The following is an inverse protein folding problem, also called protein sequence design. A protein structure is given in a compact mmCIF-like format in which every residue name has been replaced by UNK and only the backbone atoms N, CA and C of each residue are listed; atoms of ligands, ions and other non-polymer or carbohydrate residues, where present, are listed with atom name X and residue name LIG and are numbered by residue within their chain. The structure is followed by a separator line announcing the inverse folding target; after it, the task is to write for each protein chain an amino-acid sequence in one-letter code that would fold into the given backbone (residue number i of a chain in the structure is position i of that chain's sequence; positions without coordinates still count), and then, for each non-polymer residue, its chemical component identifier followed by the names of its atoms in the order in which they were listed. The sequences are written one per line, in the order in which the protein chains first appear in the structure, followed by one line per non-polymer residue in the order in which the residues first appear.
data_IF_668489441897
#
_entry.id   IF_668489441897
#
_cell.length_a   1.000
_cell.length_b   1.000
_cell.length_c   1.000
_cell.angle_alpha   90.00
_cell.angle_beta   90.00
_cell.angle_gamma   90.00
#
_symmetry.space_group_name_H-M   'P 1'
#
loop_
_entity.id
_entity.type
_entity.pdbx_description
1 polymer ?
#
# COMPACT_ATOMS: atom_id res chain seq x y z
N UNK A 1 13.77 13.77 27.47
CA UNK A 1 13.70 12.64 27.29
C UNK A 1 12.50 11.64 26.71
N UNK A 2 11.71 11.38 27.39
CA UNK A 2 10.91 10.09 27.49
C UNK A 2 10.21 10.88 25.64
N UNK A 3 10.09 12.19 25.86
CA UNK A 3 9.41 12.50 24.78
C UNK A 3 9.95 11.69 23.03
N UNK A 4 11.06 11.80 22.94
CA UNK A 4 11.14 11.38 21.67
C UNK A 4 11.01 10.13 21.59
N UNK A 5 11.18 8.77 22.45
CA UNK A 5 10.67 7.80 22.36
C UNK A 5 9.52 7.61 21.97
N UNK A 6 8.92 8.25 22.58
CA UNK A 6 7.09 7.76 22.07
C UNK A 6 6.98 8.75 21.01
N UNK A 7 7.99 9.52 19.81
CA UNK A 7 7.30 9.87 18.86
C UNK A 7 8.22 8.71 17.49
N UNK A 8 8.85 7.96 18.37
CA UNK A 8 9.63 6.93 17.52
C UNK A 8 8.86 5.82 17.56
N UNK A 9 7.78 5.70 18.23
CA UNK A 9 7.41 4.19 18.31
C UNK A 9 6.32 3.36 18.14
N UNK A 10 6.09 3.70 16.79
CA UNK A 10 5.09 3.15 16.43
C UNK A 10 5.54 1.62 15.86
N UNK A 11 6.21 1.13 16.09
CA UNK A 11 6.92 0.05 16.45
C UNK A 11 6.18 -0.73 16.74
N UNK A 12 4.77 -1.02 16.69
CA UNK A 12 3.69 -1.86 17.30
C UNK A 12 4.16 -3.48 16.41
N UNK A 13 3.38 -4.05 17.05
CA UNK A 13 2.96 -5.39 16.05
C UNK A 13 1.93 -4.93 15.51
N UNK A 14 1.74 -5.39 14.71
CA UNK A 14 0.80 -5.03 13.10
C UNK A 14 -0.35 -5.81 14.06
N UNK A 15 -1.79 -5.11 13.49
CA UNK A 15 -2.84 -5.79 13.70
C UNK A 15 -3.00 -6.24 12.37
N UNK A 16 -3.80 -7.35 13.10
CA UNK A 16 -4.37 -8.52 11.74
C UNK A 16 -5.23 -7.59 10.64
N UNK A 17 -5.83 -7.02 10.83
CA UNK A 17 -6.46 -6.36 9.94
C UNK A 17 -6.30 -4.31 9.98
N UNK A 18 -6.36 -3.84 8.90
CA UNK A 18 -5.79 -2.65 8.60
C UNK A 18 -6.83 -2.56 7.49
N UNK A 19 -7.27 -0.73 7.38
CA UNK A 19 -8.54 -0.38 6.83
C UNK A 19 -7.40 0.30 5.65
N UNK A 20 -8.18 -0.07 4.62
CA UNK A 20 -7.13 0.28 3.34
C UNK A 20 -7.76 0.77 2.04
N UNK A 21 -7.01 1.91 1.65
CA UNK A 21 -7.20 2.72 0.23
C UNK A 21 -6.64 2.28 -0.86
N UNK A 22 -7.42 2.13 -2.00
CA UNK A 22 -7.26 1.27 -3.23
C UNK A 22 -7.12 2.88 -4.06
N UNK A 23 -5.98 2.93 -4.80
CA UNK A 23 -5.46 4.20 -5.39
C UNK A 23 -4.81 3.34 -6.88
N UNK A 24 -5.74 3.79 -8.20
CA UNK A 24 -5.10 3.35 -9.25
C UNK A 24 -3.91 4.05 -9.63
N UNK A 25 -3.03 3.36 -10.27
CA UNK A 25 -2.19 4.57 -11.17
C UNK A 25 -1.84 3.52 -12.21
N UNK A 26 -0.79 4.61 -13.00
CA UNK A 26 -0.41 3.81 -14.95
C UNK A 26 1.30 3.69 -14.37
N UNK A 27 1.86 2.45 -15.27
CA UNK A 27 3.23 2.26 -14.70
C UNK A 27 3.64 1.81 -16.34
N UNK A 28 3.80 3.08 -16.87
CA UNK A 28 4.15 2.74 -18.56
C UNK A 28 2.80 2.44 -19.27
N UNK A 29 2.87 1.96 -19.84
CA UNK A 29 0.92 1.10 -20.58
C UNK A 29 0.91 0.57 -19.65
N UNK A 30 0.69 -0.24 -18.34
CA UNK A 30 0.29 -1.27 -17.53
C UNK A 30 -0.97 -0.13 -16.35
N UNK A 31 -1.61 -0.78 -15.86
CA UNK A 31 -2.05 -0.32 -15.17
C UNK A 31 -2.00 -1.16 -13.84
N UNK A 32 -2.59 -0.39 -13.00
CA UNK A 32 -1.92 -0.73 -11.31
C UNK A 32 -2.59 -0.59 -10.45
N UNK A 33 -2.34 -1.16 -9.28
CA UNK A 33 -3.19 -0.95 -7.91
C UNK A 33 -2.34 -0.76 -6.77
N UNK A 34 -2.38 0.05 -5.99
CA UNK A 34 -2.14 0.34 -5.01
C UNK A 34 -2.99 -0.13 -3.95
N UNK A 35 -2.45 -0.73 -2.73
CA UNK A 35 -3.30 -0.71 -1.32
C UNK A 35 -2.59 -0.28 -0.23
N UNK A 36 -2.96 0.90 -0.12
CA UNK A 36 -2.75 1.34 1.33
C UNK A 36 -3.05 1.26 2.51
N UNK A 37 -2.39 0.27 3.34
CA UNK A 37 -2.92 0.15 4.50
C UNK A 37 -2.96 1.70 5.42
N UNK A 38 -3.56 1.52 6.60
CA UNK A 38 -4.31 2.81 7.13
C UNK A 38 -4.13 2.16 8.86
N UNK A 39 -3.18 3.10 9.45
CA UNK A 39 -3.39 2.40 10.78
C UNK A 39 -3.49 3.67 11.40
N UNK A 40 -5.05 4.07 11.97
CA UNK A 40 -5.12 4.97 12.65
C UNK A 40 -5.36 6.82 11.68
N UNK A 41 -5.82 6.10 10.21
CA UNK A 41 -5.90 6.70 9.17
C UNK A 41 -4.48 7.54 8.33
N UNK A 42 -2.91 7.11 9.49
CA UNK A 42 -2.18 7.05 8.11
C UNK A 42 -1.63 6.04 7.71
N UNK A 43 -0.78 5.97 6.66
CA UNK A 43 -0.17 4.93 5.82
C UNK A 43 0.32 4.15 6.90
N UNK A 44 0.23 2.68 6.83
CA UNK A 44 1.15 2.23 7.55
C UNK A 44 1.81 1.12 6.64
N UNK A 45 1.54 0.77 5.24
CA UNK A 45 2.01 -0.13 4.37
C UNK A 45 1.43 -0.52 3.35
N UNK A 46 1.92 -0.67 2.23
CA UNK A 46 1.47 -0.64 0.89
C UNK A 46 1.59 -1.83 0.41
N UNK A 47 1.08 -2.18 -0.88
CA UNK A 47 1.39 -2.93 -1.72
C UNK A 47 1.03 -3.04 -3.02
N UNK A 48 1.59 -3.08 -3.86
CA UNK A 48 1.20 -2.75 -5.49
C UNK A 48 1.22 -4.07 -6.34
N UNK A 49 0.50 -3.84 -7.05
CA UNK A 49 0.15 -5.41 -8.04
C UNK A 49 -0.33 -4.64 -9.82
N UNK A 50 -0.22 -5.43 -10.08
CA UNK A 50 -0.78 -5.63 -11.37
C UNK A 50 -2.50 -5.12 -11.79
N UNK A 51 -3.24 -4.62 -12.31
CA UNK A 51 -4.60 -4.85 -12.82
C UNK A 51 -4.96 -5.30 -14.09
N UNK A 52 -4.84 -6.67 -13.86
CA UNK A 52 -4.86 -7.53 -14.64
C UNK A 52 -5.39 -8.71 -14.63
N UNK A 53 -6.18 -9.62 -15.33
CA UNK A 53 -6.46 -10.85 -14.62
C UNK A 53 -6.26 -11.87 -15.01
N UNK A 54 -4.75 -11.72 -15.31
CA UNK A 54 -3.66 -13.04 -15.30
C UNK A 54 -2.59 -13.10 -14.38
N UNK A 55 -2.25 -12.04 -14.49
CA UNK A 55 -1.00 -11.70 -14.11
C UNK A 55 -1.17 -10.60 -12.67
N UNK A 56 -2.42 -10.38 -12.30
CA UNK A 56 -2.39 -9.55 -11.16
C UNK A 56 -3.81 -9.88 -10.56
N UNK A 57 -4.79 -8.85 -10.48
CA UNK A 57 -6.59 -8.67 -10.24
C UNK A 57 -7.21 -7.57 -10.42
N UNK A 58 -8.19 -7.88 -10.94
CA UNK A 58 -9.36 -6.61 -11.39
C UNK A 58 -10.26 -6.34 -10.09
N UNK A 59 -10.36 -5.21 -10.12
CA UNK A 59 -11.51 -4.82 -9.07
C UNK A 59 -12.25 -4.39 -9.77
N UNK A 60 -13.92 -4.07 -9.06
CA UNK A 60 -14.55 -3.39 -9.38
C UNK A 60 -14.44 -1.58 -9.39
N UNK A 61 -14.84 -1.01 -10.43
CA UNK A 61 -14.21 0.62 -10.47
C UNK A 61 -14.32 1.22 -9.21
N UNK A 62 -16.04 0.56 -8.74
CA UNK A 62 -16.45 1.48 -7.44
C UNK A 62 -15.78 0.80 -6.30
N UNK A 63 -14.50 0.44 -6.14
CA UNK A 63 -13.86 -0.24 -4.57
C UNK A 63 -12.86 0.85 -4.76
N UNK A 64 -12.69 1.26 -3.62
CA UNK A 64 -11.79 2.37 -3.57
C UNK A 64 -11.47 2.05 -2.29
N UNK A 65 -11.83 1.39 -1.61
CA UNK A 65 -11.50 1.16 0.26
C UNK A 65 -11.95 -0.11 0.26
N UNK A 66 -11.05 -1.13 1.40
CA UNK A 66 -11.32 -1.89 1.91
C UNK A 66 -10.58 -2.46 3.26
N UNK A 67 -9.98 -3.57 3.13
CA UNK A 67 -9.12 -3.80 4.38
C UNK A 67 -8.26 -5.26 3.78
N UNK A 68 -6.76 -4.71 4.61
CA UNK A 68 -6.04 -5.73 4.30
C UNK A 68 -5.98 -6.86 5.74
N UNK A 69 -6.08 -7.73 5.54
CA UNK A 69 -6.15 -8.87 6.48
C UNK A 69 -4.88 -10.23 6.69
N UNK A 70 -4.09 -9.58 7.69
CA UNK A 70 -2.68 -10.43 7.79
C UNK A 70 -3.40 -11.90 8.27
N UNK A 71 -2.97 -13.01 7.65
CA UNK A 71 -3.13 -14.37 7.94
C UNK A 71 -2.17 -15.62 8.68
N UNK A 72 -1.64 -16.06 9.76
CA UNK A 72 -0.59 -16.50 10.00
C UNK A 72 -1.22 -18.16 9.37
N UNK A 73 -0.27 -18.75 8.70
CA UNK A 73 -0.66 -20.10 8.02
C UNK A 73 0.19 -21.26 8.99
N UNK A 74 -0.62 -22.03 9.22
CA UNK A 74 0.22 -23.17 9.86
C UNK A 74 1.67 -23.58 9.93
N UNK A 75 2.05 -23.77 8.86
CA UNK A 75 3.39 -23.67 9.14
C UNK A 75 4.46 -22.25 9.60
N UNK A 76 3.28 -21.20 9.55
CA UNK A 76 4.03 -19.74 10.09
C UNK A 76 4.41 -18.84 8.95
N UNK A 77 4.00 -19.13 7.84
CA UNK A 77 4.12 -18.08 6.59
C UNK A 77 3.17 -17.17 6.59
N UNK A 78 3.30 -16.14 6.14
CA UNK A 78 2.07 -15.07 6.49
C UNK A 78 1.29 -14.88 4.95
N UNK A 79 0.13 -14.70 5.16
CA UNK A 79 -0.74 -14.44 3.84
C UNK A 79 -1.36 -13.15 3.76
N UNK A 80 -1.63 -12.21 2.71
CA UNK A 80 -2.08 -10.94 3.26
C UNK A 80 -3.11 -10.93 2.12
N UNK A 81 -4.41 -10.51 2.36
CA UNK A 81 -5.41 -11.01 1.53
C UNK A 81 -6.54 -9.46 1.65
N UNK A 82 -6.68 -9.11 0.63
CA UNK A 82 -7.67 -8.06 0.49
C UNK A 82 -9.41 -8.24 0.29
N UNK A 83 -10.03 -7.96 1.27
CA UNK A 83 -11.31 -7.60 1.84
C UNK A 83 -12.09 -6.50 0.99
N UNK A 84 -13.02 -6.33 0.29
CA UNK A 84 -13.91 -5.18 -0.07
C UNK A 84 -15.70 -6.07 -0.01
N UNK A 85 -16.61 -5.02 0.07
CA UNK A 85 -18.02 -4.61 -0.48
C UNK A 85 -18.34 -4.34 -1.33
N UNK A 86 -18.83 -5.09 -2.51
CA UNK A 86 -19.09 -4.72 -3.50
C UNK A 86 -21.09 -3.55 -3.01
N UNK A 87 -20.74 -3.20 -4.70
CA UNK A 87 -22.02 -2.34 -4.72
C UNK A 87 -23.41 -2.64 -3.85
N UNK A 88 -23.96 -4.80 -4.11
CA UNK A 88 -24.63 -4.96 -3.15
C UNK A 88 -24.62 -4.93 -2.01
N UNK A 89 -23.41 -5.08 -1.01
CA UNK A 89 -23.04 -5.27 0.10
C UNK A 89 -22.33 -6.79 0.34
N UNK A 90 -22.15 -7.09 -0.61
CA UNK A 90 -21.30 -8.53 -0.24
C UNK A 90 -19.99 -8.12 -0.19
N UNK A 91 -19.48 -9.17 1.02
CA UNK A 91 -18.28 -9.24 0.91
C UNK A 91 -17.58 -9.90 -0.01
N UNK A 92 -16.60 -9.77 -0.41
CA UNK A 92 -15.60 -10.12 -1.52
C UNK A 92 -14.05 -10.38 -0.65
N UNK A 93 -13.54 -11.39 -0.67
CA UNK A 93 -11.95 -11.64 -0.21
C UNK A 93 -11.42 -12.04 -0.96
N UNK A 94 -10.23 -11.43 -1.79
CA UNK A 94 -9.14 -12.08 -2.56
C UNK A 94 -7.97 -12.20 -1.95
N UNK A 95 -7.49 -13.42 -1.77
CA UNK A 95 -6.58 -14.31 -0.71
C UNK A 95 -5.15 -14.26 -1.72
N UNK A 96 -3.99 -13.93 -0.28
CA UNK A 96 -2.69 -14.22 -1.16
C UNK A 96 -2.57 -13.25 -1.72
N UNK A 97 -2.74 -11.84 -1.93
CA UNK A 97 -1.96 -10.40 -2.65
C UNK A 97 -0.52 -11.00 -3.32
N UNK A 98 0.16 -11.82 -2.22
CA UNK A 98 1.40 -12.20 -2.49
C UNK A 98 1.80 -12.69 -4.44
N UNK A 99 0.90 -13.90 -4.11
CA UNK A 99 1.15 -14.80 -5.31
C UNK A 99 0.42 -13.97 -6.55
N UNK A 100 -0.37 -13.17 -6.48
CA UNK A 100 -0.90 -12.18 -7.24
C UNK A 100 -0.14 -11.51 -7.92
N UNK A 101 0.88 -10.59 -7.34
CA UNK A 101 1.57 -9.57 -8.02
C UNK A 101 3.16 -9.86 -7.89
N UNK A 102 3.48 -9.13 -8.79
CA UNK A 102 5.26 -9.42 -9.35
C UNK A 102 5.87 -8.98 -8.02
N UNK A 103 6.81 -9.99 -8.35
CA UNK A 103 7.43 -10.33 -6.94
C UNK A 103 8.77 -9.07 -6.68
N UNK A 104 8.88 -8.33 -8.02
CA UNK A 104 10.14 -6.83 -7.85
C UNK A 104 9.40 -6.34 -7.11
N UNK A 105 8.26 -5.96 -7.81
CA UNK A 105 7.72 -4.71 -7.24
C UNK A 105 7.16 -4.83 -5.58
N UNK A 106 6.33 -6.24 -5.08
CA UNK A 106 5.90 -6.71 -4.32
C UNK A 106 7.35 -6.07 -3.15
N UNK A 107 8.68 -6.45 -3.28
CA UNK A 107 9.77 -6.35 -3.07
C UNK A 107 10.27 -4.61 -2.62
N UNK A 108 9.96 -4.02 -3.55
CA UNK A 108 10.05 -2.42 -3.18
C UNK A 108 8.96 -2.07 -2.44
N UNK A 109 7.68 -2.49 -2.45
CA UNK A 109 6.52 -2.00 -2.08
C UNK A 109 6.78 -2.56 0.12
N UNK A 110 7.23 -3.61 0.13
CA UNK A 110 7.83 -4.03 1.33
C UNK A 110 9.02 -2.96 2.00
N UNK A 111 9.62 -2.94 1.19
CA UNK A 111 10.96 -1.32 2.04
C UNK A 111 10.35 -0.60 1.88
N UNK A 112 9.59 -0.01 1.23
CA UNK A 112 8.61 1.33 1.34
C UNK A 112 7.35 0.97 2.88
N UNK A 113 7.19 -0.30 2.87
CA UNK A 113 6.33 -0.52 4.59
C UNK A 113 6.78 -0.25 5.42
N UNK A 114 8.21 -0.69 5.68
CA UNK A 114 9.06 -0.58 6.47
C UNK A 114 9.48 0.75 7.18
N UNK A 115 9.50 1.99 5.70
CA UNK A 115 9.46 3.03 6.34
C UNK A 115 8.49 3.98 6.90
N UNK A 116 7.20 3.56 5.93
CA UNK A 116 5.71 3.83 6.51
C UNK A 116 5.56 3.21 8.01
N UNK A 117 6.37 1.85 8.34
CA UNK A 117 5.84 1.35 10.01
C UNK A 117 6.98 1.96 11.00
N UNK A 118 7.61 2.34 10.45
CA UNK A 118 8.89 2.86 11.48
C UNK A 118 8.83 4.68 11.81
N UNK A 119 7.23 5.21 11.03
CA UNK A 119 7.50 6.28 11.22
C UNK A 119 8.19 7.54 10.77
N UNK A 120 9.05 7.28 9.38
CA UNK A 120 9.31 8.48 8.50
C UNK A 120 8.18 9.22 8.01
N UNK A 121 8.31 10.41 8.66
CA UNK A 121 7.07 11.37 7.54
C UNK A 121 6.55 11.08 6.23
N UNK A 122 4.99 10.95 6.21
CA UNK A 122 4.70 11.00 4.94
C UNK A 122 5.53 11.82 3.75
N UNK A 123 5.54 13.06 4.01
CA UNK A 123 6.10 14.08 3.36
C UNK A 123 7.73 13.31 3.13
N UNK A 124 8.41 13.00 3.88
CA UNK A 124 9.40 12.58 3.65
C UNK A 124 9.72 11.05 2.84
N UNK A 125 8.65 10.37 3.12
CA UNK A 125 8.20 9.05 1.99
C UNK A 125 8.07 9.46 0.83
N UNK A 126 7.17 10.47 0.33
CA UNK A 126 6.73 11.03 -0.73
C UNK A 126 8.47 11.07 -1.71
N UNK A 127 8.76 11.89 -0.92
CA UNK A 127 10.09 12.50 -1.61
C UNK A 127 11.06 11.51 -1.31
N UNK A 128 11.32 10.38 -0.74
CA UNK A 128 12.10 9.19 -1.24
C UNK A 128 11.87 8.19 -2.11
N UNK A 129 10.36 8.30 -2.38
CA UNK A 129 9.94 7.34 -3.60
C UNK A 129 9.84 8.01 -4.80
N UNK A 130 9.70 9.19 -4.69
CA UNK A 130 9.96 10.34 -6.17
C UNK A 130 11.18 10.72 -6.73
N UNK A 131 12.26 9.94 -5.79
CA UNK A 131 13.65 10.36 -6.34
C UNK A 131 14.33 9.01 -6.85
N UNK A 132 13.43 7.51 -6.64
CA UNK A 132 13.80 6.73 -7.18
C UNK A 132 13.91 6.75 -8.72
N UNK A 133 14.97 6.85 -9.00
CA UNK A 133 15.26 6.68 -10.89
C UNK A 133 14.45 5.13 -11.68
N UNK A 134 14.08 5.51 -11.95
CA UNK A 134 13.03 4.42 -13.30
C UNK A 134 12.73 4.74 -14.48
N UNK A 135 13.24 3.88 -15.44
CA UNK A 135 12.82 3.88 -16.44
C UNK A 135 11.45 4.38 -17.14
N UNK A 136 10.84 5.55 -17.87
CA UNK A 136 9.61 5.49 -18.06
C UNK A 136 8.98 6.84 -18.32
N UNK A 137 9.74 7.77 -17.67
CA UNK A 137 9.27 8.55 -17.58
C UNK A 137 8.62 9.30 -16.42
N UNK A 138 7.34 9.98 -16.69
CA UNK A 138 6.25 10.22 -15.52
C UNK A 138 5.44 9.07 -15.29
N UNK A 139 5.03 8.09 -16.25
CA UNK A 139 4.41 7.19 -15.97
C UNK A 139 5.10 5.74 -15.80
N UNK A 140 5.50 5.95 -13.87
CA UNK A 140 6.30 4.98 -13.58
C UNK A 140 5.70 4.65 -12.41
N UNK A 141 6.43 3.26 -11.63
CA UNK A 141 5.51 2.65 -10.82
C UNK A 141 6.23 3.73 -9.09
N UNK A 142 7.43 4.01 -9.08
CA UNK A 142 7.69 4.86 -7.99
C UNK A 142 6.78 6.26 -8.27
N UNK A 143 6.67 6.51 -9.60
CA UNK A 143 5.89 8.00 -9.22
C UNK A 143 4.08 7.90 -9.01
N UNK A 144 3.79 6.61 -9.38
CA UNK A 144 2.35 5.78 -9.28
C UNK A 144 2.55 6.09 -7.65
N UNK A 145 2.86 5.30 -6.85
CA UNK A 145 3.42 5.56 -5.17
C UNK A 145 3.52 6.72 -4.79
N UNK A 146 4.26 7.10 -5.21
CA UNK A 146 4.30 8.96 -4.75
C UNK A 146 3.13 9.32 -4.72
N UNK A 147 2.62 9.29 -5.58
CA UNK A 147 0.94 10.07 -5.66
C UNK A 147 -0.17 9.16 -4.93
N UNK A 148 0.16 7.96 -5.04
CA UNK A 148 -0.98 7.35 -3.94
C UNK A 148 -0.44 7.65 -2.57
N UNK A 149 0.81 8.07 -2.01
CA UNK A 149 0.82 8.22 -0.43
C UNK A 149 0.73 10.02 -0.69
N UNK A 150 0.52 10.51 -1.74
CA UNK A 150 0.59 11.66 -1.35
C UNK A 150 -0.54 12.66 -0.89
N UNK A 151 -1.50 12.57 -1.19
CA UNK A 151 -2.82 12.83 -0.09
C UNK A 151 -3.00 12.64 1.26
N UNK A 152 -2.04 11.67 2.10
CA UNK A 152 -1.85 11.66 2.95
C UNK A 152 -0.73 12.85 3.95
N UNK A 153 0.07 13.61 3.58
CA UNK A 153 0.61 14.30 3.89
C UNK A 153 -0.31 16.04 4.35
N UNK A 154 0.51 16.42 5.19
CA UNK A 154 -0.63 16.95 5.92
C UNK A 154 0.26 18.78 5.25
N UNK A 155 1.63 18.57 4.83
CA UNK A 155 2.19 19.71 4.96
C UNK A 155 1.69 20.09 3.63
N UNK A 156 1.21 18.95 2.83
CA UNK A 156 0.82 19.36 0.94
C UNK A 156 -0.40 20.39 1.06
N UNK A 157 -0.75 20.44 2.20
CA UNK A 157 -2.56 21.43 2.18
C UNK A 157 -2.06 22.51 2.10
N UNK A 158 -0.74 22.98 2.66
CA UNK A 158 -0.31 24.32 2.91
C UNK A 158 -0.03 25.13 1.33
N UNK A 159 0.27 24.53 0.67
CA UNK A 159 0.25 24.95 -0.75
C UNK A 159 -1.09 25.50 -1.04
#
# INVERSE_FOLDING_TARGET
MSDIEQTTTPIEKRPDVLECDVVRFQNEKEKWLAFVGLLDGRPYEIFTGLEDDEEGMILPKSVNTGKIIKCVLPDGTKRYDFQFVNKRGYKTTMEGLSGKFKKEYWNYAKLISGVLRYGMPIEHVVKLVSSLDMDGGIDTWANGVARALKKYCTTAISE
#
